data_IF_460543102951
#
_entry.id   IF_460543102951
#
_cell.length_a   1.000
_cell.length_b   1.000
_cell.length_c   1.000
_cell.angle_alpha   90.00
_cell.angle_beta   90.00
_cell.angle_gamma   90.00
#
_symmetry.space_group_name_H-M   'P 1'
#
loop_
_entity.id
_entity.type
_entity.pdbx_description
1 polymer ?
#
# COMPACT_ATOMS: atom_id res chain seq x y z
N UNK A 1 26.23 63.72 -41.89
CA UNK A 1 25.34 62.49 -41.69
C UNK A 1 24.96 62.67 -40.01
N UNK A 2 23.76 62.63 -40.28
CA UNK A 2 22.63 62.58 -38.52
C UNK A 2 22.58 61.51 -37.73
N UNK A 3 23.33 61.17 -36.40
CA UNK A 3 22.86 60.06 -36.11
C UNK A 3 21.73 60.73 -34.96
N UNK A 4 20.76 59.91 -35.52
CA UNK A 4 19.03 59.89 -35.01
C UNK A 4 18.77 58.73 -34.13
N UNK A 5 18.53 59.45 -32.96
CA UNK A 5 18.16 58.70 -31.53
C UNK A 5 16.95 57.72 -31.89
N UNK A 6 16.75 56.34 -31.30
CA UNK A 6 15.49 55.55 -31.21
C UNK A 6 15.05 56.03 -29.41
N UNK A 7 13.68 56.70 -29.44
CA UNK A 7 13.06 56.75 -28.45
C UNK A 7 12.59 55.79 -27.14
N UNK A 8 13.34 56.30 -26.40
CA UNK A 8 12.91 55.29 -24.68
C UNK A 8 11.00 55.93 -24.28
N UNK A 9 10.66 54.86 -24.65
CA UNK A 9 9.16 54.77 -24.10
C UNK A 9 9.38 54.26 -23.19
N UNK A 10 8.78 55.47 -22.16
CA UNK A 10 8.43 54.70 -20.83
C UNK A 10 7.58 54.07 -20.35
N UNK A 11 7.31 53.14 -20.00
CA UNK A 11 5.91 51.97 -19.06
C UNK A 11 5.81 53.21 -17.96
N UNK A 12 4.78 53.30 -17.68
CA UNK A 12 4.04 53.52 -16.20
C UNK A 12 4.25 52.80 -14.74
N UNK A 13 5.39 52.85 -14.55
CA UNK A 13 5.76 52.37 -13.37
C UNK A 13 4.30 52.62 -12.10
N UNK A 14 3.76 51.15 -12.00
CA UNK A 14 2.83 50.99 -10.71
C UNK A 14 3.66 51.14 -9.53
N UNK A 15 3.77 51.71 -8.87
CA UNK A 15 3.96 52.00 -7.66
C UNK A 15 3.52 50.94 -6.85
N UNK A 16 3.52 49.72 -6.61
CA UNK A 16 3.36 48.26 -5.49
C UNK A 16 4.79 49.22 -4.43
N UNK A 17 3.55 49.24 -3.20
CA UNK A 17 3.92 49.94 -2.04
C UNK A 17 4.61 48.14 -1.06
N UNK A 18 5.95 48.42 -1.01
CA UNK A 18 6.29 47.48 -0.57
C UNK A 18 6.19 47.75 1.11
N UNK A 19 4.98 47.54 1.89
CA UNK A 19 5.12 48.11 3.16
C UNK A 19 5.50 46.58 3.51
N UNK A 20 7.32 46.33 3.68
CA UNK A 20 7.53 45.42 4.52
C UNK A 20 7.33 45.78 6.28
N UNK A 21 5.89 45.41 6.35
CA UNK A 21 5.36 45.10 8.00
C UNK A 21 5.30 44.32 8.53
N UNK A 22 6.57 44.57 9.60
CA UNK A 22 6.69 42.91 10.91
C UNK A 22 5.09 42.47 10.99
N UNK A 23 4.34 41.79 10.64
CA UNK A 23 3.02 41.40 10.85
C UNK A 23 3.00 40.71 12.17
N UNK A 24 2.87 41.25 13.32
CA UNK A 24 3.06 40.67 14.07
C UNK A 24 1.06 39.78 14.16
N UNK A 25 1.13 38.33 14.96
CA UNK A 25 0.54 37.41 14.99
C UNK A 25 -1.15 37.50 15.35
N UNK A 26 -1.37 38.65 16.05
CA UNK A 26 -2.14 39.42 16.73
C UNK A 26 -3.05 40.10 15.19
N UNK A 27 -1.89 40.84 14.25
CA UNK A 27 -2.41 41.91 13.34
C UNK A 27 -3.24 41.17 12.31
N UNK A 28 -2.75 39.46 12.26
CA UNK A 28 -3.43 38.72 11.21
C UNK A 28 -4.70 38.45 11.43
N UNK A 29 -4.97 37.90 12.86
CA UNK A 29 -6.28 37.17 13.48
C UNK A 29 -7.62 38.45 13.31
N UNK A 30 -6.60 40.06 13.88
CA UNK A 30 -7.29 41.07 13.41
C UNK A 30 -7.66 40.98 12.13
N UNK A 31 -7.10 41.21 10.81
CA UNK A 31 -6.85 41.17 9.67
C UNK A 31 -8.27 39.76 9.26
N UNK A 32 -8.37 38.68 9.73
CA UNK A 32 -9.13 37.61 9.69
C UNK A 32 -10.22 38.27 10.05
N UNK A 33 -10.28 37.66 11.57
CA UNK A 33 -11.90 38.58 11.40
C UNK A 33 -12.54 39.86 11.08
N UNK A 34 -12.01 40.37 10.75
CA UNK A 34 -12.55 42.02 10.04
C UNK A 34 -13.21 41.31 8.28
N UNK A 35 -12.45 40.33 7.50
CA UNK A 35 -12.41 39.60 6.40
C UNK A 35 -14.08 38.52 6.64
N UNK A 36 -13.74 37.93 7.34
CA UNK A 36 -14.76 36.81 7.77
C UNK A 36 -16.01 37.65 8.16
N UNK A 37 -16.15 38.78 9.25
CA UNK A 37 -16.56 39.76 8.93
C UNK A 37 -17.34 40.27 8.16
N UNK A 38 -16.89 40.56 6.97
CA UNK A 38 -17.11 41.71 5.80
C UNK A 38 -17.23 40.54 4.96
N UNK A 39 -17.41 39.04 4.55
CA UNK A 39 -17.93 38.16 3.83
C UNK A 39 -18.87 37.72 4.49
N UNK A 40 -19.04 37.52 5.81
CA UNK A 40 -20.80 37.29 6.73
C UNK A 40 -21.79 38.44 6.42
N UNK A 41 -21.25 39.51 5.59
CA UNK A 41 -22.39 40.74 5.10
C UNK A 41 -23.13 40.48 4.27
N UNK A 42 -24.18 39.68 3.58
CA UNK A 42 -25.38 39.47 2.85
C UNK A 42 -25.07 38.38 1.60
N UNK A 43 -25.84 37.33 1.57
CA UNK A 43 -26.37 36.66 0.37
C UNK A 43 -26.76 37.05 -0.57
N UNK A 44 -25.77 37.64 -1.34
CA UNK A 44 -26.27 38.54 -2.84
C UNK A 44 -25.53 38.30 -3.80
N UNK A 45 -26.59 37.19 -4.55
CA UNK A 45 -26.32 36.63 -5.66
C UNK A 45 -25.37 34.85 -5.44
N UNK A 46 -25.98 34.07 -5.63
CA UNK A 46 -25.40 32.34 -6.10
C UNK A 46 -24.24 31.97 -6.39
N UNK A 47 -24.19 33.58 -7.65
CA UNK A 47 -22.94 33.79 -8.64
C UNK A 47 -21.27 33.67 -7.89
N UNK A 48 -21.50 34.60 -7.25
CA UNK A 48 -20.85 35.40 -6.64
C UNK A 48 -19.79 34.21 -5.07
N UNK A 49 -20.88 33.28 -4.90
CA UNK A 49 -20.25 32.46 -3.46
C UNK A 49 -19.32 31.80 -4.20
N UNK A 50 -19.00 31.36 -5.21
CA UNK A 50 -17.68 30.53 -6.39
C UNK A 50 -16.68 31.31 -5.90
N UNK A 51 -16.60 32.86 -5.98
CA UNK A 51 -16.13 33.60 -6.24
C UNK A 51 -15.30 34.03 -4.57
N UNK A 52 -15.76 34.11 -3.96
CA UNK A 52 -15.71 34.44 -2.06
C UNK A 52 -15.36 33.39 -1.60
N UNK A 53 -15.37 31.72 -2.14
CA UNK A 53 -15.14 30.54 -2.04
C UNK A 53 -13.41 30.49 -2.23
N UNK A 54 -13.24 31.05 -3.61
CA UNK A 54 -11.89 30.81 -4.11
C UNK A 54 -10.93 32.16 -3.74
N UNK A 55 -11.64 33.24 -3.07
CA UNK A 55 -10.72 34.28 -2.40
C UNK A 55 -10.65 33.92 -1.12
N UNK A 56 -11.31 33.15 -0.85
CA UNK A 56 -11.11 32.72 1.05
C UNK A 56 -10.17 31.51 0.77
N UNK A 57 -10.02 30.39 -0.36
CA UNK A 57 -9.20 29.73 0.25
C UNK A 57 -7.75 29.86 -0.74
N UNK A 58 -7.64 31.13 -1.13
CA UNK A 58 -6.61 31.95 -1.48
C UNK A 58 -5.76 32.57 -0.13
N UNK A 59 -6.92 33.11 0.73
CA UNK A 59 -6.22 33.78 1.69
C UNK A 59 -5.83 32.91 3.08
N UNK A 60 -6.83 31.73 3.27
CA UNK A 60 -6.39 30.04 3.93
C UNK A 60 -4.90 30.33 3.72
N UNK A 61 -5.20 29.52 2.59
CA UNK A 61 -3.42 29.44 1.60
C UNK A 61 -2.45 30.41 2.16
N UNK A 62 -1.95 31.56 1.87
CA UNK A 62 -1.73 32.61 2.20
C UNK A 62 -1.18 32.38 3.66
N UNK A 63 -2.51 31.96 4.56
CA UNK A 63 -2.03 32.17 6.21
C UNK A 63 -2.04 30.93 6.46
N UNK A 64 -1.64 29.72 5.94
CA UNK A 64 -0.99 28.54 6.13
C UNK A 64 0.71 28.62 5.74
N UNK A 65 0.86 29.43 4.60
CA UNK A 65 2.14 29.39 3.81
C UNK A 65 2.84 30.59 5.33
N UNK A 66 2.69 31.94 5.76
CA UNK A 66 2.74 32.64 6.13
C UNK A 66 3.30 31.76 8.01
N UNK A 67 1.77 30.90 8.36
CA UNK A 67 2.28 30.48 9.50
C UNK A 67 3.43 29.41 9.43
N UNK A 68 3.58 28.48 8.57
CA UNK A 68 4.57 27.74 8.38
C UNK A 68 5.81 27.98 8.43
N UNK A 69 6.09 29.41 7.68
CA UNK A 69 7.10 30.21 7.32
C UNK A 69 7.72 30.93 8.73
N UNK A 70 6.91 31.22 9.60
CA UNK A 70 7.19 31.75 11.27
C UNK A 70 7.85 30.47 11.79
N UNK A 71 6.32 29.41 11.88
CA UNK A 71 6.97 28.40 12.81
C UNK A 71 8.57 27.75 12.30
N UNK A 72 8.90 27.84 10.98
CA UNK A 72 10.09 27.55 10.85
C UNK A 72 10.78 28.32 11.07
N UNK A 73 10.72 29.93 10.80
CA UNK A 73 11.47 30.70 11.19
C UNK A 73 12.02 30.67 12.83
N UNK A 74 10.94 30.60 13.63
CA UNK A 74 10.95 30.06 15.18
C UNK A 74 12.03 29.08 15.47
N UNK A 75 11.84 28.07 14.69
CA UNK A 75 12.35 26.99 14.91
C UNK A 75 13.93 27.03 14.94
N UNK A 76 14.28 27.69 13.75
CA UNK A 76 15.40 28.07 13.11
C UNK A 76 16.25 29.10 14.48
N UNK A 77 15.28 30.13 14.42
CA UNK A 77 15.71 30.65 16.09
C UNK A 77 16.25 30.18 17.05
N UNK A 78 15.29 29.26 17.32
CA UNK A 78 15.24 27.98 18.57
C UNK A 78 16.66 27.13 18.53
N UNK A 79 16.86 26.92 17.25
CA UNK A 79 17.74 25.76 17.20
C UNK A 79 19.37 26.64 17.10
N UNK A 80 19.32 27.61 16.57
CA UNK A 80 20.18 28.80 16.91
C UNK A 80 20.76 29.06 17.96
N UNK A 81 20.07 29.64 18.66
CA UNK A 81 20.20 30.11 20.30
C UNK A 81 20.13 29.02 21.43
N UNK A 82 19.71 27.78 20.93
CA UNK A 82 20.28 26.56 21.88
C UNK A 82 21.60 26.41 21.96
N UNK A 83 22.35 26.55 22.65
CA UNK A 83 23.65 26.03 22.85
C UNK A 83 24.08 24.56 22.90
N UNK A 84 23.27 23.63 22.42
CA UNK A 84 23.41 22.32 22.14
C UNK A 84 22.55 22.42 20.77
N UNK A 85 23.13 22.81 19.86
CA UNK A 85 22.80 22.12 18.86
C UNK A 85 23.68 20.21 18.66
N UNK A 86 22.49 19.75 18.96
CA UNK A 86 23.07 18.53 19.05
C UNK A 86 22.90 18.31 17.44
N UNK A 87 24.60 18.13 17.80
CA UNK A 87 25.20 17.37 15.99
C UNK A 87 24.76 16.65 15.14
N UNK A 88 23.41 17.04 14.23
CA UNK A 88 22.97 16.38 13.92
C UNK A 88 23.80 15.20 13.03
N UNK A 89 24.01 14.31 13.83
CA UNK A 89 24.77 13.08 13.42
C UNK A 89 24.77 12.09 12.14
N UNK A 90 25.03 11.69 11.59
CA UNK A 90 25.02 10.98 9.95
C UNK A 90 24.20 10.33 10.47
N UNK A 91 24.08 9.99 11.71
CA UNK A 91 23.05 8.32 11.79
C UNK A 91 21.59 9.08 12.45
N UNK A 92 21.64 10.22 12.82
CA UNK A 92 19.77 10.83 12.94
C UNK A 92 19.92 10.94 11.17
N UNK A 93 20.33 11.70 10.26
CA UNK A 93 20.09 11.69 9.21
C UNK A 93 19.54 10.23 8.34
N UNK A 94 20.60 9.54 8.75
CA UNK A 94 20.17 8.30 8.18
C UNK A 94 18.67 7.27 8.49
N UNK A 95 18.72 7.69 9.85
CA UNK A 95 17.33 7.01 10.41
C UNK A 95 15.74 7.71 9.92
N UNK A 96 16.09 8.77 9.84
CA UNK A 96 15.22 10.00 8.95
C UNK A 96 15.07 9.84 7.70
N UNK A 97 16.29 9.35 7.16
CA UNK A 97 15.62 8.64 5.84
C UNK A 97 15.29 7.81 5.39
N UNK A 98 15.40 6.36 6.53
CA UNK A 98 15.19 5.48 6.79
C UNK A 98 13.81 5.29 6.65
N UNK A 99 12.85 6.09 7.45
CA UNK A 99 11.59 6.01 7.72
C UNK A 99 10.62 6.92 6.99
N UNK A 100 11.82 8.01 5.90
CA UNK A 100 10.71 8.58 5.07
C UNK A 100 10.76 7.55 3.70
N UNK A 101 11.83 6.48 3.66
CA UNK A 101 11.63 6.01 2.39
C UNK A 101 10.88 4.76 2.40
N UNK A 102 10.50 4.52 3.94
CA UNK A 102 9.45 3.24 4.64
C UNK A 102 7.96 3.65 4.36
N UNK A 103 7.63 4.90 4.82
CA UNK A 103 6.66 5.87 4.90
C UNK A 103 5.96 6.08 3.31
N UNK A 104 7.15 6.48 2.60
CA UNK A 104 6.90 6.87 0.84
C UNK A 104 6.72 5.40 0.22
N UNK A 105 6.55 3.99 0.66
CA UNK A 105 6.98 3.17 0.22
C UNK A 105 5.51 2.48 0.95
N UNK A 106 4.90 2.84 2.09
CA UNK A 106 3.66 2.93 2.51
C UNK A 106 2.33 3.39 1.42
N UNK A 107 2.67 4.99 1.51
CA UNK A 107 1.95 5.76 0.74
C UNK A 107 1.49 5.55 -0.39
N UNK A 108 2.56 4.61 -1.67
CA UNK A 108 3.02 4.26 -2.67
C UNK A 108 1.75 3.38 -2.61
N UNK A 109 2.07 2.44 -1.99
CA UNK A 109 1.17 1.14 -1.53
C UNK A 109 -0.37 1.56 -1.88
N UNK A 110 -0.62 2.09 -0.69
CA UNK A 110 -1.86 2.68 -0.03
C UNK A 110 -2.73 4.18 -1.62
N UNK A 111 -1.63 4.22 -2.03
CA UNK A 111 -2.36 4.86 -3.20
C UNK A 111 -2.80 4.04 -4.73
N UNK A 112 -1.60 3.42 -4.48
CA UNK A 112 -2.39 1.80 -5.76
C UNK A 112 -3.25 1.33 -5.04
N UNK A 113 -3.46 0.58 -3.59
CA UNK A 113 -4.62 0.48 -3.45
C UNK A 113 -6.03 0.88 -3.60
N UNK A 114 -5.80 2.42 -3.28
CA UNK A 114 -6.87 3.59 -3.66
C UNK A 114 -7.19 3.41 -4.88
N UNK A 115 -6.39 3.71 -6.10
CA UNK A 115 -6.50 3.50 -7.30
C UNK A 115 -7.75 2.40 -7.60
N UNK A 116 -7.32 1.19 -7.24
CA UNK A 116 -7.84 -0.05 -7.81
C UNK A 116 -9.11 -0.24 -6.90
N UNK A 117 -9.66 0.28 -5.96
CA UNK A 117 -10.48 0.35 -5.00
C UNK A 117 -11.71 1.38 -5.96
N UNK A 118 -11.32 2.88 -6.25
CA UNK A 118 -12.04 3.51 -6.93
C UNK A 118 -11.94 3.15 -8.44
N UNK A 119 -11.39 2.49 -9.26
CA UNK A 119 -11.69 1.56 -10.06
C UNK A 119 -13.07 0.17 -10.24
N UNK A 120 -12.95 -0.13 -9.71
CA UNK A 120 -13.64 -1.75 -8.40
C UNK A 120 -15.06 -0.67 -8.57
N UNK A 121 -15.21 0.44 -7.91
CA UNK A 121 -16.06 1.66 -7.52
C UNK A 121 -16.88 1.56 -8.96
N UNK A 122 -16.22 2.59 -9.93
CA UNK A 122 -16.38 3.06 -11.03
C UNK A 122 -17.34 1.86 -12.12
N UNK A 123 -16.73 0.59 -11.77
CA UNK A 123 -16.96 -0.32 -12.64
C UNK A 123 -18.14 -0.91 -12.07
N UNK A 124 -18.44 -1.17 -10.68
CA UNK A 124 -19.92 -1.36 -10.06
C UNK A 124 -20.79 -0.16 -10.26
N UNK A 125 -20.65 0.99 -10.49
CA UNK A 125 -21.28 2.12 -10.80
C UNK A 125 -21.96 1.41 -11.80
N UNK A 126 -20.81 1.18 -13.06
CA UNK A 126 -21.30 1.20 -14.31
C UNK A 126 -22.33 0.20 -14.42
N UNK A 127 -22.07 -0.89 -13.95
CA UNK A 127 -23.20 -2.08 -13.86
C UNK A 127 -24.56 -1.67 -13.16
N UNK A 128 -24.76 -0.86 -12.34
CA UNK A 128 -26.00 -0.87 -11.42
C UNK A 128 -26.48 0.05 -12.08
N UNK A 129 -25.99 0.89 -13.17
CA UNK A 129 -26.68 1.57 -13.99
C UNK A 129 -27.46 1.10 -14.98
N UNK A 130 -26.27 -0.24 -15.77
CA UNK A 130 -26.91 -1.00 -16.99
C UNK A 130 -28.33 -1.95 -16.31
N UNK A 131 -28.27 -2.39 -14.90
CA UNK A 131 -29.02 -2.82 -14.59
C UNK A 131 -30.22 -2.13 -14.06
N UNK A 132 -30.13 -1.04 -13.62
CA UNK A 132 -31.69 -0.21 -13.36
C UNK A 132 -31.65 0.52 -14.85
N UNK A 133 -31.09 0.61 -15.78
CA UNK A 133 -31.69 0.79 -17.12
C UNK A 133 -32.92 -0.21 -18.25
N UNK A 134 -32.18 -1.48 -17.58
CA UNK A 134 -32.61 -2.62 -18.06
C UNK A 134 -34.12 -3.06 -17.51
N UNK A 135 -33.92 -2.80 -16.07
CA UNK A 135 -34.83 -2.76 -15.12
C UNK A 135 -35.99 -1.86 -15.66
N UNK A 136 -35.60 -0.60 -15.84
CA UNK A 136 -36.84 0.14 -16.26
C UNK A 136 -37.42 0.01 -17.54
N UNK A 137 -36.78 -0.75 -18.49
CA UNK A 137 -37.20 -0.74 -19.45
C UNK A 137 -38.18 -2.44 -19.42
N UNK A 138 -37.66 -3.09 -18.60
CA UNK A 138 -38.83 -4.46 -18.51
C UNK A 138 -39.90 -4.12 -17.48
N UNK A 139 -39.28 -2.56 -16.40
CA UNK A 139 -41.04 -2.61 -15.84
C UNK A 139 -42.24 -1.76 -16.92
N UNK A 140 -41.43 -1.13 -17.92
CA UNK A 140 -42.71 -0.03 -18.58
C UNK A 140 -43.01 -1.00 -19.88
N UNK A 141 -42.27 -2.49 -20.42
CA UNK A 141 -42.86 -3.51 -20.69
C UNK A 141 -44.32 -4.20 -20.18
N UNK A 142 -44.00 -4.26 -18.42
CA UNK A 142 -44.76 -5.01 -18.00
C UNK A 142 -46.01 -4.39 -17.89
N UNK A 143 -45.70 -3.07 -17.43
CA UNK A 143 -46.69 -1.40 -17.52
C UNK A 143 -47.87 -1.66 -18.34
N UNK A 144 -47.37 -1.94 -19.92
CA UNK A 144 -47.51 -2.42 -20.95
C UNK A 144 -48.10 -3.08 -21.41
N UNK A 145 -47.58 -4.62 -20.92
CA UNK A 145 -48.27 -5.87 -20.93
C UNK A 145 -49.68 -5.91 -19.86
N UNK A 146 -49.43 -4.80 -18.84
CA UNK A 146 -50.46 -4.99 -17.96
C UNK A 146 -51.59 -3.85 -18.39
N UNK A 147 -51.55 -3.18 -19.09
CA UNK A 147 -52.32 -2.71 -19.36
C UNK A 147 -53.46 -2.80 -20.68
N UNK A 148 -53.10 -3.83 -21.39
CA UNK A 148 -53.04 -4.53 -22.61
C UNK A 148 -54.14 -5.84 -22.08
N UNK A 149 -53.39 -6.59 -20.86
CA UNK A 149 -54.57 -7.25 -20.14
C UNK A 149 -55.76 -6.57 -19.47
N UNK A 150 -55.34 -5.72 -18.73
CA UNK A 150 -56.71 -4.85 -18.60
C UNK A 150 -57.94 -4.90 -19.32
N UNK A 151 -57.41 -4.13 -20.82
CA UNK A 151 -58.26 -3.62 -21.65
C UNK A 151 -59.03 -4.89 -22.20
N UNK A 152 -57.97 -6.26 -22.47
CA UNK A 152 -58.51 -7.24 -22.81
C UNK A 152 -59.61 -8.00 -22.23
N UNK A 153 -59.08 -8.08 -20.47
CA UNK A 153 -60.01 -8.35 -19.69
C UNK A 153 -61.42 -7.76 -19.66
N UNK A 154 -61.46 -6.13 -19.57
CA UNK A 154 -62.80 -5.53 -20.31
C UNK A 154 -63.39 -5.84 -21.09
N UNK A 155 -62.79 -6.08 -22.26
CA UNK A 155 -63.28 -6.39 -23.26
C UNK A 155 -64.06 -7.69 -23.24
N UNK A 156 -63.42 -8.96 -23.05
CA UNK A 156 -63.58 -10.29 -22.55
C UNK A 156 -64.93 -9.54 -22.09
N UNK A 157 -64.80 -9.30 -20.24
CA UNK A 157 -66.57 -9.25 -19.42
C UNK A 157 -67.23 -8.21 -20.22
N UNK A 158 -67.30 -7.13 -21.20
CA UNK A 158 -67.70 -7.07 -22.72
C UNK A 158 -68.92 -8.07 -22.63
N UNK A 159 -67.46 -9.19 -23.87
CA UNK A 159 -68.46 -9.68 -24.84
C UNK A 159 -69.42 -11.34 -23.99
N UNK A 160 -69.10 -11.70 -22.41
CA UNK A 160 -69.36 -12.50 -21.90
C UNK A 160 -70.93 -11.75 -21.42
N UNK A 161 -71.35 -9.96 -21.02
CA UNK A 161 -72.15 -9.84 -19.94
C UNK A 161 -72.93 -9.70 -21.38
N UNK A 162 -73.10 -10.14 -22.51
CA UNK A 162 -73.69 -9.56 -23.48
C UNK A 162 -75.36 -10.95 -23.67
N UNK A 163 -76.55 -10.79 -23.67
CA UNK A 163 -77.31 -11.24 -23.28
C UNK A 163 -77.09 -12.90 -24.07
N UNK A 164 -76.91 -12.79 -25.24
CA UNK A 164 -76.68 -13.64 -26.13
C UNK A 164 -75.78 -15.15 -25.46
N UNK A 165 -74.93 -14.44 -24.86
CA UNK A 165 -73.77 -15.59 -24.05
C UNK A 165 -74.02 -16.04 -22.89
N UNK A 166 -75.12 -16.46 -22.17
CA UNK A 166 -75.36 -16.54 -20.64
C UNK A 166 -75.22 -18.27 -20.49
N UNK A 167 -75.05 -18.75 -21.85
CA UNK A 167 -75.18 -20.58 -21.41
C UNK A 167 -73.69 -20.82 -21.68
N UNK A 168 -72.74 -20.08 -22.28
CA UNK A 168 -71.35 -20.09 -22.30
C UNK A 168 -70.80 -19.35 -21.07
N UNK A 169 -71.23 -18.84 -19.97
CA UNK A 169 -71.14 -17.73 -18.86
C UNK A 169 -71.04 -19.56 -17.58
N UNK A 170 -72.14 -19.83 -18.07
CA UNK A 170 -72.55 -21.35 -17.08
C UNK A 170 -71.61 -22.66 -17.43
N UNK A 171 -70.99 -22.33 -18.43
CA UNK A 171 -69.88 -23.69 -18.95
C UNK A 171 -68.41 -23.11 -18.52
N UNK A 172 -68.34 -21.91 -18.52
CA UNK A 172 -67.26 -21.11 -17.97
C UNK A 172 -66.83 -21.43 -16.17
N UNK A 173 -68.16 -21.27 -15.90
CA UNK A 173 -68.22 -21.17 -14.28
C UNK A 173 -68.16 -23.03 -14.07
N UNK A 174 -68.62 -23.90 -14.58
CA UNK A 174 -68.29 -25.21 -14.48
C UNK A 174 -66.95 -25.27 -14.50
N UNK A 175 -66.57 -24.96 -15.98
CA UNK A 175 -64.62 -25.17 -15.94
C UNK A 175 -63.89 -24.95 -14.76
N UNK A 176 -64.28 -23.74 -14.43
CA UNK A 176 -63.33 -22.97 -12.84
C UNK A 176 -63.99 -24.04 -11.91
N UNK A 177 -64.36 -24.66 -11.82
CA UNK A 177 -64.96 -25.24 -10.19
C UNK A 177 -64.16 -26.74 -10.36
N UNK A 178 -64.42 -27.07 -11.90
CA UNK A 178 -63.59 -28.45 -12.01
C UNK A 178 -61.85 -28.06 -12.02
N UNK A 179 -61.70 -27.48 -12.57
CA UNK A 179 -60.02 -26.80 -12.22
C UNK A 179 -59.21 -26.66 -10.51
N UNK A 180 -60.37 -26.16 -10.22
CA UNK A 180 -60.51 -25.90 -8.76
C UNK A 180 -60.29 -26.82 -7.78
N UNK A 181 -60.98 -27.72 -8.53
CA UNK A 181 -61.12 -28.87 -7.49
C UNK A 181 -60.24 -30.37 -8.22
N UNK A 182 -59.36 -30.41 -8.66
CA UNK A 182 -58.54 -31.22 -8.90
C UNK A 182 -56.70 -31.32 -9.35
N UNK A 183 -56.08 -31.38 -8.63
CA UNK A 183 -55.40 -31.74 -7.94
C UNK A 183 -55.34 -33.06 -7.14
N UNK A 184 -55.79 -33.82 -7.52
CA UNK A 184 -56.05 -35.37 -7.31
C UNK A 184 -54.83 -35.48 -5.80
N UNK A 185 -54.80 -35.81 -4.79
CA UNK A 185 -54.25 -36.14 -3.57
C UNK A 185 -52.84 -36.71 -3.68
N UNK A 186 -53.14 -37.64 -4.43
CA UNK A 186 -52.14 -38.43 -5.09
C UNK A 186 -51.07 -38.11 -5.84
N UNK A 187 -51.32 -36.90 -6.59
CA UNK A 187 -50.11 -36.30 -7.85
C UNK A 187 -49.67 -35.22 -6.37
N UNK A 188 -50.37 -34.43 -5.59
CA UNK A 188 -49.65 -33.83 -4.64
C UNK A 188 -48.82 -34.48 -3.66
N UNK A 189 -49.34 -35.46 -3.38
CA UNK A 189 -48.10 -36.66 -2.54
C UNK A 189 -46.64 -36.88 -3.51
N UNK A 190 -47.27 -37.16 -4.46
CA UNK A 190 -45.77 -37.61 -5.34
C UNK A 190 -44.91 -36.22 -5.48
N UNK A 191 -45.66 -35.04 -5.68
CA UNK A 191 -44.56 -33.75 -6.07
C UNK A 191 -43.92 -33.59 -4.65
N UNK A 192 -44.53 -33.60 -3.15
CA UNK A 192 -43.94 -33.61 -1.95
C UNK A 192 -42.88 -34.38 -2.13
N UNK A 193 -43.34 -35.57 -2.38
CA UNK A 193 -41.96 -36.80 -2.17
C UNK A 193 -40.92 -36.73 -3.54
N UNK A 194 -41.07 -35.84 -4.25
CA UNK A 194 -40.00 -36.03 -5.38
C UNK A 194 -39.36 -34.25 -4.78
N UNK A 195 -40.18 -33.63 -4.13
CA UNK A 195 -39.01 -32.42 -2.85
C UNK A 195 -38.50 -33.09 -2.03
N UNK A 196 -38.48 -33.71 -1.83
CA UNK A 196 -38.48 -34.10 -0.37
C UNK A 196 -36.86 -35.11 -0.42
N UNK A 197 -37.39 -35.56 -1.89
CA UNK A 197 -36.28 -36.51 -1.85
C UNK A 197 -34.75 -35.34 -2.41
N UNK A 198 -35.08 -34.15 -3.20
CA UNK A 198 -34.06 -33.00 -3.45
C UNK A 198 -33.74 -32.82 -2.33
N UNK A 199 -34.56 -32.54 -1.40
CA UNK A 199 -33.99 -31.82 -0.21
C UNK A 199 -32.88 -32.56 0.47
N UNK A 200 -33.24 -34.19 1.21
CA UNK A 200 -32.22 -35.11 1.37
C UNK A 200 -31.40 -35.02 0.61
N UNK A 201 -31.04 -34.63 -0.52
CA UNK A 201 -29.46 -34.91 -1.38
C UNK A 201 -29.17 -33.68 -1.06
N UNK A 202 -29.75 -32.24 -1.04
CA UNK A 202 -29.26 -31.06 -0.89
C UNK A 202 -28.44 -31.01 0.56
N UNK A 203 -29.55 -31.66 1.70
CA UNK A 203 -28.92 -31.99 2.93
C UNK A 203 -27.61 -32.65 2.93
N UNK A 204 -27.99 -33.40 2.60
CA UNK A 204 -26.44 -34.42 2.65
C UNK A 204 -25.19 -34.05 1.75
N UNK A 205 -25.57 -32.90 0.96
CA UNK A 205 -24.42 -32.34 0.46
C UNK A 205 -24.06 -31.23 1.18
N UNK A 206 -24.59 -30.50 1.38
CA UNK A 206 -24.68 -29.62 2.83
C UNK A 206 -23.16 -30.00 3.94
N UNK A 207 -24.14 -31.24 4.41
CA UNK A 207 -23.32 -31.52 5.74
C UNK A 207 -21.68 -32.32 5.38
N UNK A 208 -21.85 -32.32 3.74
CA UNK A 208 -20.61 -32.99 3.54
C UNK A 208 -19.32 -31.57 3.68
N UNK A 209 -20.26 -30.71 3.29
CA UNK A 209 -19.51 -29.30 2.87
C UNK A 209 -19.22 -28.69 4.44
N UNK A 210 -19.99 -29.10 5.17
CA UNK A 210 -19.42 -28.53 6.92
C UNK A 210 -18.61 -29.46 7.50
N UNK A 211 -18.60 -30.58 6.96
CA UNK A 211 -17.64 -31.41 7.58
C UNK A 211 -16.02 -31.32 6.93
N UNK A 212 -15.98 -30.86 5.71
CA UNK A 212 -14.81 -30.38 5.23
C UNK A 212 -14.30 -28.88 5.04
N UNK A 213 -15.66 -28.11 5.78
CA UNK A 213 -15.04 -26.78 6.20
C UNK A 213 -14.44 -27.38 7.52
N UNK A 214 -15.25 -28.01 8.52
CA UNK A 214 -14.51 -28.15 10.07
C UNK A 214 -12.82 -28.63 9.69
N UNK A 215 -12.65 -29.47 9.08
CA UNK A 215 -11.61 -30.21 8.55
C UNK A 215 -10.60 -29.41 8.00
N UNK A 216 -10.50 -28.26 7.27
CA UNK A 216 -9.87 -27.61 7.13
C UNK A 216 -10.22 -26.20 8.18
N UNK A 217 -10.76 -25.94 8.76
CA UNK A 217 -10.36 -25.16 10.15
C UNK A 217 -9.36 -25.93 11.25
N UNK A 218 -10.04 -27.17 11.53
CA UNK A 218 -9.11 -27.91 12.16
C UNK A 218 -7.36 -28.00 11.52
N UNK A 219 -6.84 -28.06 10.23
CA UNK A 219 -5.95 -28.10 9.82
C UNK A 219 -4.96 -26.55 10.46
N UNK A 220 -5.96 -25.28 9.91
CA UNK A 220 -5.69 -23.82 9.87
C UNK A 220 -4.86 -23.69 11.65
N UNK A 221 -6.06 -24.03 12.44
CA UNK A 221 -6.01 -24.10 13.50
C UNK A 221 -4.75 -25.20 13.92
N UNK A 222 -4.07 -25.88 13.32
CA UNK A 222 -3.39 -26.95 14.20
C UNK A 222 -1.54 -26.24 13.47
N UNK A 223 -1.51 -25.39 12.22
CA UNK A 223 -0.57 -24.60 11.30
C UNK A 223 -0.57 -23.28 12.16
N UNK A 224 -1.47 -22.54 12.93
CA UNK A 224 -1.68 -21.72 13.99
C UNK A 224 -0.93 -22.08 14.87
N UNK A 225 -1.40 -23.24 16.19
CA UNK A 225 -0.61 -23.31 16.81
C UNK A 225 1.47 -23.89 16.35
N UNK A 226 1.39 -24.27 15.52
CA UNK A 226 2.58 -24.14 15.07
C UNK A 226 3.37 -23.04 14.97
N UNK A 227 3.12 -22.07 14.60
CA UNK A 227 3.12 -21.10 14.17
C UNK A 227 3.57 -20.45 15.42
N UNK A 228 2.72 -20.31 16.71
CA UNK A 228 3.01 -19.40 17.78
C UNK A 228 3.54 -20.63 18.92
N UNK A 229 3.87 -21.77 18.58
CA UNK A 229 4.87 -22.68 19.25
C UNK A 229 6.82 -21.85 18.90
N UNK A 230 6.88 -21.79 17.38
CA UNK A 230 7.59 -21.25 16.98
C UNK A 230 8.11 -19.75 17.27
N UNK A 231 7.23 -18.75 17.21
CA UNK A 231 6.83 -17.65 17.97
C UNK A 231 7.83 -17.40 19.28
N UNK A 232 6.96 -18.66 20.22
CA UNK A 232 7.66 -19.01 21.88
C UNK A 232 8.93 -19.33 21.95
N UNK A 233 9.21 -20.45 21.02
CA UNK A 233 10.67 -20.79 20.75
C UNK A 233 11.80 -19.17 20.73
N UNK A 234 11.13 -18.69 19.14
CA UNK A 234 12.33 -17.42 19.14
C UNK A 234 12.22 -16.70 20.30
N UNK A 235 11.29 -15.88 20.70
CA UNK A 235 10.84 -15.48 22.09
C UNK A 235 11.73 -15.90 23.27
N UNK A 236 12.09 -17.29 23.32
CA UNK A 236 12.83 -18.02 24.44
C UNK A 236 13.76 -17.80 24.29
N UNK A 237 14.62 -18.09 22.95
CA UNK A 237 16.04 -18.07 22.18
C UNK A 237 16.31 -16.43 22.56
N UNK A 238 15.67 -15.33 22.41
CA UNK A 238 15.73 -14.17 22.49
C UNK A 238 15.63 -13.84 24.21
N UNK A 239 15.04 -14.35 24.74
CA UNK A 239 14.90 -14.17 26.20
C UNK A 239 16.01 -14.65 27.06
N UNK A 240 16.89 -15.81 26.51
CA UNK A 240 17.96 -17.02 27.27
C UNK A 240 19.41 -15.80 26.11
N UNK A 241 19.24 -15.59 25.40
CA UNK A 241 19.96 -14.45 24.51
C UNK A 241 20.25 -12.76 25.27
N UNK A 242 18.99 -12.66 25.95
CA UNK A 242 19.14 -11.19 26.83
C UNK A 242 19.16 -11.28 28.22
N UNK A 243 19.02 -12.47 28.68
CA UNK A 243 19.35 -12.53 30.16
C UNK A 243 20.78 -13.42 30.69
N UNK A 244 21.43 -13.41 29.57
CA UNK A 244 23.01 -13.03 29.99
C UNK A 244 23.40 -11.47 30.64
N UNK A 245 23.86 -11.37 31.77
CA UNK A 245 23.87 -10.67 33.09
C UNK A 245 25.48 -10.01 32.31
N UNK A 246 25.34 -8.60 31.68
CA UNK A 246 26.42 -7.89 31.52
C UNK A 246 27.46 -8.26 31.48
N UNK A 247 27.63 -8.64 30.16
CA UNK A 247 28.67 -8.60 29.14
C UNK A 247 28.45 -8.14 27.58
N UNK A 248 29.17 -6.90 27.24
CA UNK A 248 29.03 -7.01 26.14
C UNK A 248 30.09 -8.02 25.11
N UNK A 249 29.13 -8.58 24.22
CA UNK A 249 29.72 -9.61 23.75
C UNK A 249 30.86 -9.21 23.06
N UNK A 250 32.26 -10.32 23.49
CA UNK A 250 33.31 -10.16 23.55
C UNK A 250 33.84 -10.25 21.89
N UNK A 251 34.13 -8.84 21.55
CA UNK A 251 34.24 -8.51 19.95
C UNK A 251 34.77 -9.97 18.96
N UNK A 252 35.75 -10.73 19.82
CA UNK A 252 36.70 -12.11 19.28
C UNK A 252 35.14 -13.12 18.98
N UNK A 253 34.29 -12.88 20.02
CA UNK A 253 33.22 -14.08 19.80
C UNK A 253 32.20 -14.15 18.29
N UNK A 254 31.67 -12.55 18.75
CA UNK A 254 30.80 -12.16 17.21
C UNK A 254 31.74 -11.83 16.33
N UNK A 255 33.24 -12.00 15.74
CA UNK A 255 33.76 -12.29 15.08
C UNK A 255 34.02 -13.60 14.85
N UNK A 256 34.37 -14.41 15.61
CA UNK A 256 34.42 -15.73 15.56
C UNK A 256 32.98 -16.05 14.59
N UNK A 257 31.86 -16.07 15.23
CA UNK A 257 30.81 -15.72 14.84
C UNK A 257 30.36 -16.09 13.30
N UNK A 258 30.60 -14.55 13.18
CA UNK A 258 30.67 -14.08 11.67
C UNK A 258 31.91 -15.08 10.58
N UNK A 259 32.92 -15.08 11.07
CA UNK A 259 33.89 -16.08 10.30
C UNK A 259 33.35 -17.30 10.00
N UNK A 260 32.91 -18.00 11.10
CA UNK A 260 31.60 -19.43 10.39
C UNK A 260 30.72 -19.15 9.73
N UNK A 261 30.12 -18.56 10.22
CA UNK A 261 28.50 -17.96 8.75
C UNK A 261 29.27 -17.56 7.29
N UNK A 262 30.90 -16.96 7.19
CA UNK A 262 31.09 -16.39 5.89
C UNK A 262 31.39 -18.29 5.36
N UNK A 263 32.12 -18.77 6.19
CA UNK A 263 32.67 -19.97 5.94
C UNK A 263 31.69 -20.93 5.15
N UNK A 264 31.00 -21.18 6.10
CA UNK A 264 30.09 -21.68 5.54
C UNK A 264 29.24 -21.04 3.63
N UNK A 265 28.86 -19.66 4.07
CA UNK A 265 28.57 -19.50 2.71
C UNK A 265 29.83 -19.45 1.88
N UNK A 266 31.01 -19.55 2.15
CA UNK A 266 31.90 -19.51 0.89
C UNK A 266 31.84 -21.13 0.75
N UNK A 267 32.08 -21.79 1.24
CA UNK A 267 31.64 -23.37 0.88
C UNK A 267 30.51 -23.91 0.31
N UNK A 268 29.26 -22.98 0.32
CA UNK A 268 28.46 -23.55 -1.07
C UNK A 268 28.95 -22.91 -1.91
N UNK A 269 29.24 -21.87 -2.42
CA UNK A 269 30.21 -21.03 -3.61
C UNK A 269 30.75 -21.26 -4.25
N UNK A 270 32.18 -21.64 -3.90
CA UNK A 270 33.28 -22.14 -4.18
C UNK A 270 33.35 -24.21 -4.35
N UNK A 271 34.14 -24.23 -5.24
CA UNK A 271 34.17 -25.70 -5.79
C UNK A 271 35.37 -25.90 -4.96
N UNK A 272 36.64 -25.28 -4.21
CA UNK A 272 37.50 -25.68 -4.10
C UNK A 272 37.39 -24.90 -2.79
N UNK A 273 38.01 -25.49 -1.88
CA UNK A 273 37.89 -25.37 -0.10
C UNK A 273 38.77 -24.25 0.13
N UNK A 274 37.88 -23.08 0.39
CA UNK A 274 38.44 -21.60 0.83
C UNK A 274 37.90 -21.63 2.42
N UNK A 275 39.05 -21.43 3.00
CA UNK A 275 38.64 -21.36 4.60
C UNK A 275 39.38 -19.74 5.20
N UNK A 276 38.57 -19.05 5.88
CA UNK A 276 39.17 -17.61 6.52
C UNK A 276 39.18 -18.49 8.02
N UNK A 277 40.42 -18.02 8.38
CA UNK A 277 40.72 -18.30 10.13
C UNK A 277 41.31 -16.93 10.48
N UNK A 278 40.99 -16.63 11.97
CA UNK A 278 42.14 -15.57 12.34
C UNK A 278 43.09 -16.34 13.05
N UNK A 279 43.82 -15.63 13.01
CA UNK A 279 45.31 -15.72 13.77
C UNK A 279 45.72 -14.92 14.55
N UNK A 280 45.07 -14.76 15.93
CA UNK A 280 45.29 -13.29 16.48
C UNK A 280 45.28 -11.72 15.70
N UNK A 281 45.95 -10.76 15.58
CA UNK A 281 45.74 -9.78 13.96
C UNK A 281 45.51 -9.64 13.04
N UNK A 282 45.80 -11.19 12.78
CA UNK A 282 46.15 -11.41 10.84
C UNK A 282 45.30 -12.20 10.79
N UNK A 283 44.48 -12.14 9.49
CA UNK A 283 43.64 -12.84 8.89
C UNK A 283 44.39 -14.13 7.91
N UNK A 284 44.00 -15.07 7.71
CA UNK A 284 45.18 -16.34 6.93
C UNK A 284 43.58 -16.84 6.10
N UNK A 285 43.73 -16.97 4.71
CA UNK A 285 43.31 -16.86 3.48
C UNK A 285 43.92 -18.48 3.04
N UNK A 286 43.24 -19.44 3.66
CA UNK A 286 43.65 -21.03 2.91
C UNK A 286 42.33 -21.22 1.80
N UNK A 287 43.21 -21.82 0.92
CA UNK A 287 42.71 -21.87 -0.78
C UNK A 287 43.46 -23.62 -1.12
N UNK A 288 43.11 -24.53 -1.23
CA UNK A 288 43.86 -26.06 -1.54
C UNK A 288 45.45 -26.04 -0.85
N UNK A 289 46.12 -25.61 -1.72
CA UNK A 289 47.87 -25.51 -1.18
C UNK A 289 47.93 -24.00 -0.96
N UNK A 290 47.54 -22.90 -1.36
CA UNK A 290 47.92 -21.91 -0.94
C UNK A 290 47.40 -20.90 0.13
N UNK A 291 48.01 -20.06 0.63
CA UNK A 291 48.03 -19.54 1.85
C UNK A 291 48.09 -17.99 2.18
N UNK A 292 47.32 -17.41 2.13
CA UNK A 292 47.49 -15.59 2.06
C UNK A 292 47.39 -15.52 3.22
N UNK A 293 48.55 -14.57 4.07
CA UNK A 293 48.88 -14.03 5.10
C UNK A 293 47.94 -12.46 5.24
N UNK A 294 46.90 -11.61 5.96
CA UNK A 294 46.67 -10.65 5.94
C UNK A 294 46.64 -9.81 7.46
N UNK A 295 46.98 -8.79 7.97
CA UNK A 295 47.15 -7.70 8.40
C UNK A 295 45.60 -7.39 8.68
N UNK A 296 45.45 -6.75 9.97
CA UNK A 296 44.07 -6.11 10.43
C UNK A 296 43.88 -5.11 9.50
N UNK A 297 44.37 -4.56 8.88
CA UNK A 297 44.57 -3.38 7.59
C UNK A 297 44.51 -3.95 6.35
N UNK A 298 43.93 -5.08 6.22
CA UNK A 298 43.76 -5.81 4.62
C UNK A 298 45.53 -5.50 4.13
N UNK A 299 46.33 -5.42 4.80
CA UNK A 299 47.73 -5.73 4.04
C UNK A 299 48.07 -7.13 3.82
N UNK A 300 48.52 -7.61 3.08
CA UNK A 300 49.19 -8.92 2.28
C UNK A 300 50.61 -9.21 3.29
N UNK A 301 50.53 -9.62 4.10
CA UNK A 301 52.25 -9.58 4.88
C UNK A 301 53.06 -10.56 4.09
N UNK A 302 51.89 -12.14 4.18
CA UNK A 302 53.20 -13.14 3.80
C UNK A 302 52.39 -14.29 2.88
N UNK A 303 52.95 -14.65 1.65
CA UNK A 303 51.90 -15.28 0.64
C UNK A 303 52.69 -16.51 0.54
N UNK A 304 52.38 -17.90 0.93
CA UNK A 304 53.01 -18.85 1.21
C UNK A 304 53.03 -19.78 -0.51
N UNK A 305 53.34 -20.05 -0.87
CA UNK A 305 53.20 -21.06 -2.30
C UNK A 305 53.14 -20.18 -3.48
N UNK A 306 53.53 -19.97 -4.69
CA UNK A 306 54.06 -19.30 -5.93
C UNK A 306 53.06 -18.82 -6.65
N UNK A 307 52.13 -17.65 -6.43
CA UNK A 307 51.49 -17.51 -7.52
C UNK A 307 51.55 -15.82 -7.63
N UNK A 308 51.65 -15.14 -6.45
CA UNK A 308 52.00 -13.51 -6.69
C UNK A 308 52.85 -12.88 -6.81
N UNK A 309 53.14 -12.02 -7.84
CA UNK A 309 54.03 -10.99 -8.28
C UNK A 309 54.40 -9.80 -7.07
N UNK A 310 55.65 -9.80 -6.72
CA UNK A 310 56.05 -8.86 -5.34
C UNK A 310 54.85 -7.52 -5.80
N UNK A 311 55.31 -7.05 -7.21
CA UNK A 311 54.42 -6.28 -7.63
C UNK A 311 52.78 -5.87 -7.17
N UNK A 312 52.44 -7.44 -7.64
CA UNK A 312 50.87 -7.17 -7.17
C UNK A 312 50.46 -6.90 -5.71
N UNK A 313 51.48 -7.29 -4.58
CA UNK A 313 51.68 -7.50 -3.34
C UNK A 313 51.84 -5.68 -2.93
N UNK A 314 52.45 -4.98 -3.67
CA UNK A 314 53.17 -4.25 -3.49
C UNK A 314 51.73 -2.68 -3.90
N UNK A 315 51.28 -3.00 -5.05
CA UNK A 315 49.73 -2.32 -5.17
C UNK A 315 48.98 -2.11 -4.67
N UNK A 316 48.46 -3.35 -3.91
CA UNK A 316 47.42 -3.83 -2.53
C UNK A 316 47.82 -3.20 -1.83
N UNK A 317 49.20 -2.84 -1.02
CA UNK A 317 49.66 -2.54 0.20
C UNK A 317 49.25 -0.86 0.10
N UNK A 318 49.67 -0.06 -0.74
CA UNK A 318 50.11 0.86 -1.46
C UNK A 318 48.68 1.97 -1.33
N UNK A 319 47.37 0.75 -1.42
CA UNK A 319 46.20 1.78 -1.52
C UNK A 319 45.47 1.35 -0.78
N UNK A 320 44.65 2.54 -0.25
CA UNK A 320 43.63 2.30 0.96
C UNK A 320 42.09 2.52 0.39
N UNK A 321 41.08 2.31 1.23
CA UNK A 321 39.65 2.27 0.70
C UNK A 321 38.49 1.25 0.43
N UNK A 322 38.04 1.40 -0.87
CA UNK A 322 37.36 0.90 -1.74
C UNK A 322 38.11 0.21 -2.50
N UNK A 323 38.94 0.76 -3.04
CA UNK A 323 40.03 0.47 -4.04
C UNK A 323 41.08 -0.96 -3.63
N UNK A 324 41.35 -0.37 -2.08
CA UNK A 324 41.75 -1.69 -1.71
C UNK A 324 41.54 -3.37 -1.77
N UNK A 325 40.32 -2.90 -1.71
CA UNK A 325 39.29 -4.59 -2.13
C UNK A 325 39.21 -4.86 -3.29
N UNK A 326 39.06 -3.95 -4.11
CA UNK A 326 38.56 -4.40 -5.55
C UNK A 326 39.97 -5.15 -6.22
N UNK A 327 41.51 -4.40 -5.92
CA UNK A 327 42.66 -4.58 -6.05
C UNK A 327 42.88 -5.63 -5.08
N UNK A 328 42.93 -6.28 -4.19
CA UNK A 328 42.98 -7.78 -3.37
C UNK A 328 42.07 -8.80 -3.64
N UNK A 329 40.56 -8.62 -4.37
CA UNK A 329 39.63 -9.39 -4.95
C UNK A 329 40.35 -9.90 -6.09
N UNK A 330 41.08 -8.53 -7.27
CA UNK A 330 41.82 -9.21 -8.42
C UNK A 330 43.13 -10.00 -8.18
N UNK A 331 43.52 -9.84 -7.19
CA UNK A 331 45.16 -10.46 -6.18
C UNK A 331 44.02 -11.77 -6.14
N UNK A 332 43.52 -12.15 -5.19
CA UNK A 332 42.80 -13.34 -4.70
C UNK A 332 42.37 -14.12 -6.26
N UNK A 333 41.52 -13.58 -6.68
CA UNK A 333 40.59 -14.08 -8.08
C UNK A 333 42.03 -14.42 -8.78
N UNK A 334 43.64 -14.14 -9.07
CA UNK A 334 44.58 -14.12 -9.56
C UNK A 334 45.10 -15.48 -9.43
N UNK A 335 45.29 -15.53 -8.27
CA UNK A 335 45.75 -16.62 -7.03
C UNK A 335 45.41 -17.63 -7.36
N UNK A 336 43.91 -18.09 -6.49
CA UNK A 336 42.58 -19.08 -7.70
C UNK A 336 42.32 -19.65 -8.56
N UNK A 337 42.55 -18.70 -9.41
CA UNK A 337 42.45 -19.15 -11.18
C UNK A 337 43.52 -19.56 -12.09
N UNK A 338 44.31 -19.90 -11.20
CA UNK A 338 45.44 -21.27 -11.74
C UNK A 338 45.57 -22.55 -11.71
#
# INVERSE_FOLDING_TARGET
MSRGSPTVRRQPQTTMNEEKGMFSVELAEDTYRAKVATSALKPSDPSLIKGDIASLKRFCSKLKFQYLEQDTRDKFVAVLFSEHAESVSQKNVDAVAGENTSAKAELKQLKKELAERVALSESVAEDVISINQRLQTRRKEAESASAELAALEKEFHALVSLPENESYKMLFDLNKMIDSQDVRPDEAIRIAETDLKQDQVMFHDLQQQEQALLEKAAQMNRHTEELQNTLLRMKTELEHSSRTPNGHPEPEQVRAQWLRELNSVLHKFTVAPVEIRQIGANYVLLCGRDEIVFSSDLNIVLVLNHVLRSLDVNQVNHVSGERKVEYLLRVIMKAFAG
#
